data_IF_155118559818
#
_entry.id   IF_155118559818
#
_cell.length_a   1.000
_cell.length_b   1.000
_cell.length_c   1.000
_cell.angle_alpha   90.00
_cell.angle_beta   90.00
_cell.angle_gamma   90.00
#
_symmetry.space_group_name_H-M   'P 1'
#
loop_
_entity.id
_entity.type
_entity.pdbx_description
1 polymer ?
#
# COMPACT_ATOMS: atom_id res chain seq x y z
N UNK A 1 12.90 12.21 -16.24
CA UNK A 1 13.25 12.34 -14.65
C UNK A 1 12.86 14.28 -14.90
N UNK A 2 11.76 14.25 -14.89
CA UNK A 2 11.69 16.09 -14.72
C UNK A 2 11.96 15.85 -13.20
N UNK A 3 12.84 17.56 -12.66
CA UNK A 3 13.10 17.85 -11.65
C UNK A 3 11.99 19.24 -11.02
N UNK A 4 10.97 18.49 -10.76
CA UNK A 4 10.64 19.82 -10.47
C UNK A 4 10.92 20.58 -8.95
N UNK A 5 11.66 21.57 -9.67
CA UNK A 5 12.19 22.72 -8.46
C UNK A 5 10.84 23.59 -8.38
N UNK A 6 10.95 24.18 -6.72
CA UNK A 6 10.41 25.24 -6.29
C UNK A 6 10.03 26.52 -7.07
N UNK A 7 8.34 26.44 -7.49
CA UNK A 7 8.47 27.91 -7.77
C UNK A 7 7.31 28.11 -8.92
N UNK A 8 6.38 27.15 -8.88
CA UNK A 8 5.30 26.95 -10.33
C UNK A 8 4.10 28.28 -9.93
N UNK A 9 4.44 29.56 -11.01
CA UNK A 9 3.16 30.37 -10.63
C UNK A 9 1.25 29.35 -10.74
N UNK A 10 0.96 29.73 -10.18
CA UNK A 10 -0.88 29.28 -10.07
C UNK A 10 -1.17 29.35 -11.57
N UNK A 11 -1.40 30.38 -12.21
CA UNK A 11 -1.72 30.57 -13.50
C UNK A 11 -1.39 29.34 -14.60
N UNK A 12 -0.16 28.83 -14.62
CA UNK A 12 -0.06 27.74 -15.09
C UNK A 12 -0.39 26.28 -14.89
N UNK A 13 -0.81 26.29 -13.58
CA UNK A 13 -1.45 25.41 -12.85
C UNK A 13 -2.77 25.14 -13.16
N UNK A 14 -3.67 26.29 -13.51
CA UNK A 14 -5.25 26.68 -13.81
C UNK A 14 -4.91 26.27 -15.58
N UNK A 15 -4.25 26.60 -16.03
CA UNK A 15 -3.85 26.62 -17.81
C UNK A 15 -3.44 24.95 -17.85
N UNK A 16 -2.87 24.31 -17.00
CA UNK A 16 -2.67 22.54 -17.06
C UNK A 16 -3.91 21.69 -16.81
N UNK A 17 -4.60 22.81 -16.06
CA UNK A 17 -6.11 21.90 -15.65
C UNK A 17 -7.35 22.01 -16.51
N UNK A 18 -6.94 23.02 -17.55
CA UNK A 18 -8.14 23.53 -18.31
C UNK A 18 -7.83 22.39 -19.45
N UNK A 19 -6.30 22.41 -20.05
CA UNK A 19 -5.86 21.43 -20.68
C UNK A 19 -6.49 19.83 -20.95
N UNK A 20 -6.67 19.29 -19.54
CA UNK A 20 -7.49 18.40 -19.35
C UNK A 20 -8.76 17.85 -19.14
N UNK A 21 -9.20 19.26 -18.81
CA UNK A 21 -10.90 19.16 -19.02
C UNK A 21 -11.09 19.81 -20.17
N UNK A 22 -10.14 20.32 -21.09
CA UNK A 22 -11.00 20.19 -22.33
C UNK A 22 -10.89 19.29 -23.17
N UNK A 23 -9.96 17.41 -22.92
CA UNK A 23 -9.85 16.29 -23.62
C UNK A 23 -11.26 15.54 -23.56
N UNK A 24 -12.35 16.56 -22.59
CA UNK A 24 -13.58 15.55 -22.24
C UNK A 24 -14.30 15.65 -23.77
N UNK A 25 -14.24 17.31 -24.16
CA UNK A 25 -14.86 17.90 -25.16
C UNK A 25 -15.34 16.62 -26.67
N UNK A 26 -13.77 16.71 -26.76
CA UNK A 26 -13.79 15.12 -28.14
C UNK A 26 -14.35 14.10 -28.02
N UNK A 27 -14.50 13.87 -26.51
CA UNK A 27 -15.06 12.56 -26.06
C UNK A 27 -16.80 12.40 -25.98
N UNK A 28 -16.98 13.74 -25.97
CA UNK A 28 -18.30 13.43 -25.81
C UNK A 28 -18.97 13.60 -27.72
N UNK A 29 -18.37 14.29 -28.20
CA UNK A 29 -18.76 14.42 -29.47
C UNK A 29 -18.61 13.06 -30.46
N UNK A 30 -17.36 12.41 -30.08
CA UNK A 30 -16.59 10.71 -30.76
C UNK A 30 -17.74 10.01 -30.03
N UNK A 31 -17.90 9.74 -29.11
CA UNK A 31 -19.49 8.65 -28.36
C UNK A 31 -20.50 8.39 -29.44
N UNK A 32 -20.67 9.60 -30.35
CA UNK A 32 -21.61 9.39 -31.46
C UNK A 32 -21.12 8.80 -32.56
N UNK A 33 -20.04 8.27 -32.97
CA UNK A 33 -19.33 7.76 -34.04
C UNK A 33 -19.23 6.60 -34.21
N UNK A 34 -19.00 5.63 -34.83
CA UNK A 34 -18.93 3.66 -34.82
C UNK A 34 -18.20 3.73 -34.24
N UNK A 35 -18.48 1.74 -34.01
CA UNK A 35 -18.45 1.16 -32.53
C UNK A 35 -16.65 0.77 -32.79
N UNK A 36 -15.97 1.24 -33.90
CA UNK A 36 -14.59 0.57 -33.77
C UNK A 36 -13.81 1.49 -32.84
N UNK A 37 -13.94 2.90 -33.88
CA UNK A 37 -13.52 4.15 -33.12
C UNK A 37 -13.20 4.21 -31.82
N UNK A 38 -14.24 3.87 -31.48
CA UNK A 38 -14.92 4.14 -29.62
C UNK A 38 -13.94 3.62 -28.58
N UNK A 39 -13.66 2.53 -29.45
CA UNK A 39 -12.88 1.34 -28.29
C UNK A 39 -11.59 1.52 -28.02
N UNK A 40 -10.57 2.54 -28.82
CA UNK A 40 -9.57 3.14 -29.18
C UNK A 40 -9.57 4.20 -28.07
N UNK A 41 -10.67 4.80 -28.36
CA UNK A 41 -10.89 6.26 -27.58
C UNK A 41 -11.20 5.78 -26.23
N UNK A 42 -11.96 5.08 -26.12
CA UNK A 42 -12.15 4.40 -24.22
C UNK A 42 -10.65 3.98 -24.01
N UNK A 43 -10.01 3.22 -24.09
CA UNK A 43 -8.77 3.04 -23.60
C UNK A 43 -8.03 4.51 -23.56
N UNK A 44 -7.82 5.48 -24.36
CA UNK A 44 -6.91 6.39 -24.22
C UNK A 44 -7.76 7.30 -22.77
N UNK A 45 -8.97 7.31 -22.78
CA UNK A 45 -9.31 7.79 -21.64
C UNK A 45 -9.82 7.31 -20.01
N UNK A 46 -9.77 6.29 -20.11
CA UNK A 46 -9.32 5.38 -18.81
C UNK A 46 -7.95 5.73 -18.73
N UNK A 47 -6.78 6.03 -19.14
CA UNK A 47 -5.33 6.23 -18.73
C UNK A 47 -5.45 7.88 -18.31
N UNK A 48 -6.35 8.39 -18.99
CA UNK A 48 -6.57 10.04 -18.63
C UNK A 48 -6.96 9.99 -17.06
N UNK A 49 -7.83 9.30 -16.86
CA UNK A 49 -8.90 9.07 -15.27
C UNK A 49 -7.55 8.73 -14.46
N UNK A 50 -7.17 7.68 -14.40
CA UNK A 50 -5.62 7.49 -14.00
C UNK A 50 -4.83 8.49 -13.73
N UNK A 51 -4.56 9.04 -14.61
CA UNK A 51 -3.22 10.37 -14.79
C UNK A 51 -4.18 11.12 -13.54
N UNK A 52 -5.75 11.21 -13.84
CA UNK A 52 -5.85 12.53 -13.19
C UNK A 52 -6.63 12.53 -11.75
N UNK A 53 -6.61 10.96 -11.46
CA UNK A 53 -6.93 10.52 -9.61
C UNK A 53 -5.39 10.09 -9.23
N UNK A 54 -4.24 10.04 -9.66
CA UNK A 54 -2.92 10.13 -9.30
C UNK A 54 -2.53 11.56 -9.35
N UNK A 55 -2.55 12.15 -10.19
CA UNK A 55 -2.33 14.02 -9.80
C UNK A 55 -3.37 14.04 -8.50
N UNK A 56 -4.40 14.07 -8.43
CA UNK A 56 -5.29 14.96 -7.07
C UNK A 56 -4.63 14.23 -5.84
N UNK A 57 -4.37 12.63 -5.53
CA UNK A 57 -3.44 12.36 -4.74
C UNK A 57 -2.64 13.14 -4.39
N UNK A 58 -1.35 13.56 -5.43
CA UNK A 58 -0.48 13.71 -5.13
C UNK A 58 -0.37 15.17 -4.65
N UNK A 59 -1.35 16.19 -5.03
CA UNK A 59 -1.90 17.43 -4.84
C UNK A 59 -2.41 17.20 -3.24
N UNK A 60 -3.14 16.62 -2.84
CA UNK A 60 -3.54 16.34 -1.49
C UNK A 60 -2.63 16.05 -0.79
N UNK A 61 -1.36 15.20 -1.10
CA UNK A 61 -0.64 14.82 0.49
C UNK A 61 0.71 16.14 0.00
N UNK A 62 1.05 16.90 -1.64
CA UNK A 62 1.69 17.81 -1.19
C UNK A 62 1.33 19.11 -0.38
N UNK A 63 -0.30 19.11 -0.35
CA UNK A 63 -1.16 20.22 0.35
C UNK A 63 -0.74 19.96 1.96
N UNK A 64 -1.10 19.13 2.00
CA UNK A 64 -0.80 18.23 3.76
C UNK A 64 0.65 19.02 4.35
N UNK A 65 1.08 18.31 3.47
CA UNK A 65 2.86 18.90 3.71
C UNK A 65 2.85 20.51 3.60
N UNK A 66 2.52 21.32 2.96
CA UNK A 66 2.39 22.60 3.11
C UNK A 66 1.88 23.42 4.16
N UNK A 67 1.06 22.79 4.83
CA UNK A 67 0.04 23.34 5.90
C UNK A 67 0.45 22.91 7.35
N UNK A 68 1.61 21.89 7.47
CA UNK A 68 2.35 21.46 8.32
C UNK A 68 3.83 22.06 8.56
N UNK A 69 4.06 22.91 7.47
CA UNK A 69 5.32 23.62 7.94
C UNK A 69 5.09 25.10 8.56
N UNK A 70 4.65 24.95 9.74
CA UNK A 70 5.07 25.84 10.73
C UNK A 70 6.47 26.00 11.02
N UNK A 71 7.07 27.38 10.45
CA UNK A 71 8.43 27.19 10.68
C UNK A 71 8.92 27.73 12.25
N UNK A 72 9.73 26.98 13.05
CA UNK A 72 10.23 27.18 14.52
C UNK A 72 12.03 27.29 13.97
N UNK A 73 12.22 28.73 14.64
CA UNK A 73 13.76 28.94 14.09
C UNK A 73 14.60 27.69 14.69
N UNK A 74 15.61 27.68 13.85
CA UNK A 74 16.93 26.61 14.31
C UNK A 74 17.50 27.11 15.40
N UNK A 75 18.26 26.47 16.51
CA UNK A 75 19.35 26.52 17.50
C UNK A 75 20.71 26.22 16.92
N UNK A 76 21.70 27.33 16.80
CA UNK A 76 23.27 26.99 17.06
C UNK A 76 24.17 25.83 17.10
N UNK A 77 24.93 25.53 16.52
CA UNK A 77 25.83 24.54 16.52
C UNK A 77 26.99 25.01 17.89
N UNK A 78 26.87 23.86 18.54
CA UNK A 78 27.94 23.39 19.62
C UNK A 78 28.75 22.31 19.67
N UNK A 79 30.50 22.87 19.28
CA UNK A 79 31.26 21.85 18.87
C UNK A 79 32.11 21.55 19.54
N UNK A 80 32.42 20.40 20.25
CA UNK A 80 33.74 20.27 20.53
C UNK A 80 33.71 18.46 20.39
N UNK A 81 34.77 17.80 19.94
CA UNK A 81 35.35 16.44 19.84
C UNK A 81 36.59 16.46 21.10
N UNK A 82 36.79 15.58 21.13
CA UNK A 82 37.38 14.24 20.69
C UNK A 82 37.39 12.97 21.64
N UNK A 83 37.54 11.65 21.11
CA UNK A 83 37.79 10.42 21.44
C UNK A 83 39.12 10.13 22.27
N UNK A 84 39.54 8.73 22.57
CA UNK A 84 38.59 7.65 22.93
C UNK A 84 39.51 6.75 24.12
N UNK A 85 37.96 5.29 24.18
CA UNK A 85 38.78 4.22 24.37
C UNK A 85 37.98 2.83 24.11
N UNK A 86 38.97 2.04 23.80
CA UNK A 86 38.17 0.49 23.19
C UNK A 86 38.62 -0.14 24.39
N UNK A 87 37.18 -1.23 24.71
CA UNK A 87 36.90 -2.28 25.80
C UNK A 87 35.91 -3.28 25.17
N UNK A 88 36.66 -4.35 24.36
CA UNK A 88 35.91 -5.67 23.95
C UNK A 88 35.77 -6.25 25.35
N UNK A 89 34.41 -6.45 25.72
CA UNK A 89 33.85 -7.33 26.31
C UNK A 89 32.62 -8.11 25.97
N UNK A 90 32.47 -9.74 26.07
CA UNK A 90 31.99 -10.65 25.59
C UNK A 90 30.39 -10.40 25.12
N UNK A 91 30.27 -11.14 24.24
CA UNK A 91 28.85 -11.11 23.30
C UNK A 91 27.81 -11.97 24.65
N UNK A 92 27.21 -11.19 25.60
CA UNK A 92 26.02 -11.38 26.64
C UNK A 92 24.96 -10.91 25.09
N UNK A 93 24.08 -11.86 25.35
CA UNK A 93 22.71 -11.90 24.09
C UNK A 93 22.33 -10.49 24.59
N UNK A 94 22.55 -9.46 23.54
CA UNK A 94 21.88 -8.25 23.74
C UNK A 94 20.51 -8.07 23.30
N UNK A 95 19.85 -7.68 24.99
CA UNK A 95 18.13 -7.36 24.94
C UNK A 95 18.17 -6.30 24.22
N UNK A 96 17.78 -6.73 22.52
CA UNK A 96 17.20 -5.41 22.25
C UNK A 96 16.05 -4.88 22.53
N UNK A 97 17.26 -3.44 23.53
CA UNK A 97 15.95 -2.52 24.29
C UNK A 97 15.34 -1.55 23.41
N UNK A 98 14.27 -1.85 22.72
CA UNK A 98 13.52 -1.43 22.05
C UNK A 98 12.81 -0.17 22.73
N UNK A 99 12.87 1.04 21.65
CA UNK A 99 12.34 2.61 22.40
C UNK A 99 11.21 2.67 23.05
N UNK A 100 10.63 2.83 24.02
CA UNK A 100 9.39 2.98 24.63
C UNK A 100 7.80 3.15 24.06
N UNK A 101 7.96 3.97 23.28
CA UNK A 101 7.18 4.48 22.42
C UNK A 101 7.31 3.13 21.34
N UNK A 102 7.99 2.56 20.65
CA UNK A 102 7.43 1.39 19.55
C UNK A 102 7.62 0.34 20.16
N UNK A 103 7.33 0.44 21.49
CA UNK A 103 6.27 -0.84 22.82
C UNK A 103 5.11 -1.65 21.90
N UNK A 104 4.51 -0.34 21.67
CA UNK A 104 3.00 -0.66 21.12
C UNK A 104 2.84 -1.46 20.00
N UNK A 105 3.31 -0.94 19.09
CA UNK A 105 3.61 -1.47 17.54
C UNK A 105 3.88 -2.61 17.60
N UNK A 106 5.44 -3.27 18.37
CA UNK A 106 5.34 -5.00 18.25
C UNK A 106 4.53 -5.44 18.86
N UNK A 107 3.70 -4.99 19.78
CA UNK A 107 2.52 -5.73 20.24
C UNK A 107 1.72 -6.05 18.96
N UNK A 108 0.97 -4.84 17.87
CA UNK A 108 0.32 -4.69 17.50
C UNK A 108 0.40 -5.66 16.06
N UNK A 109 1.79 -5.33 15.66
CA UNK A 109 2.66 -5.98 14.67
C UNK A 109 2.33 -7.97 15.09
N UNK A 110 2.78 -8.44 15.89
CA UNK A 110 2.75 -9.94 16.76
C UNK A 110 1.33 -10.24 16.05
N UNK A 111 0.19 -9.26 17.06
CA UNK A 111 -1.06 -9.53 16.70
C UNK A 111 -1.65 -9.99 15.36
N UNK A 112 -1.32 -8.77 14.17
CA UNK A 112 -1.88 -8.70 13.31
C UNK A 112 -1.09 -9.72 12.57
N UNK A 113 -0.03 -10.28 12.93
CA UNK A 113 0.34 -11.64 12.48
C UNK A 113 0.02 -12.91 12.59
N UNK A 114 -0.40 -12.98 14.21
CA UNK A 114 -1.27 -14.66 14.64
C UNK A 114 -2.79 -14.01 13.62
N UNK A 115 -3.40 -12.96 13.37
CA UNK A 115 -4.36 -12.69 12.93
C UNK A 115 -4.57 -13.55 11.62
N UNK A 116 -3.08 -12.55 10.63
CA UNK A 116 -3.18 -13.73 9.25
C UNK A 116 -3.10 -15.04 9.06
N UNK A 117 -1.95 -15.66 9.89
CA UNK A 117 -1.49 -16.34 9.72
C UNK A 117 -2.97 -17.80 10.08
N UNK A 118 -3.81 -17.35 10.96
CA UNK A 118 -5.14 -18.10 10.76
C UNK A 118 -6.02 -18.07 9.99
N UNK A 119 -6.35 -16.84 9.62
CA UNK A 119 -6.34 -16.23 8.19
C UNK A 119 -6.15 -17.22 6.99
N UNK A 120 -5.10 -16.92 6.58
CA UNK A 120 -4.21 -18.05 5.87
C UNK A 120 -4.46 -19.09 5.70
N UNK A 121 -4.15 -19.75 7.04
CA UNK A 121 -4.78 -21.51 7.24
C UNK A 121 -5.99 -21.39 7.01
N UNK A 122 -7.18 -20.92 7.16
CA UNK A 122 -8.93 -21.09 6.95
C UNK A 122 -9.22 -21.02 5.47
N UNK A 123 -8.10 -20.23 4.59
CA UNK A 123 -8.51 -19.76 2.87
C UNK A 123 -8.17 -21.44 2.41
N UNK A 124 -6.84 -21.31 2.97
CA UNK A 124 -6.36 -22.65 2.21
C UNK A 124 -7.14 -24.28 2.45
N UNK A 125 -7.67 -23.95 3.37
CA UNK A 125 -8.77 -24.94 4.15
C UNK A 125 -9.85 -25.35 3.29
N UNK A 126 -10.48 -23.69 2.99
CA UNK A 126 -11.85 -23.70 1.88
C UNK A 126 -11.43 -24.05 0.79
N UNK A 127 -10.36 -23.77 0.35
CA UNK A 127 -9.76 -23.68 -1.28
C UNK A 127 -9.90 -25.29 -1.46
N UNK A 128 -8.89 -25.74 -0.71
CA UNK A 128 -8.62 -27.16 -1.23
C UNK A 128 -9.58 -27.89 -0.86
N UNK A 129 -10.80 -27.56 -0.16
CA UNK A 129 -12.27 -28.31 -0.02
C UNK A 129 -12.61 -28.62 -1.25
N UNK A 130 -12.91 -27.31 -1.74
CA UNK A 130 -13.98 -26.37 -2.32
C UNK A 130 -13.37 -27.41 -4.60
N UNK A 131 -12.23 -26.96 -4.64
CA UNK A 131 -11.69 -27.05 -6.11
C UNK A 131 -10.73 -28.00 -5.88
N UNK A 132 -10.59 -28.72 -6.89
CA UNK A 132 -9.52 -30.20 -7.02
C UNK A 132 -8.28 -29.57 -7.21
N UNK A 133 -6.92 -30.27 -6.69
CA UNK A 133 -5.59 -29.43 -6.89
C UNK A 133 -5.09 -29.86 -8.01
N UNK A 134 -4.92 -28.61 -8.80
CA UNK A 134 -5.06 -29.11 -10.59
C UNK A 134 -5.56 -28.55 -11.17
N UNK A 135 -7.03 -27.82 -11.08
CA UNK A 135 -7.71 -26.82 -11.59
C UNK A 135 -7.30 -25.49 -11.70
N UNK A 136 -7.89 -24.53 -12.78
CA UNK A 136 -7.33 -23.16 -13.09
C UNK A 136 -7.33 -22.68 -11.52
N UNK A 137 -8.81 -22.47 -11.51
CA UNK A 137 -9.63 -21.39 -9.99
C UNK A 137 -8.64 -22.06 -9.10
N UNK A 138 -8.21 -23.04 -8.54
CA UNK A 138 -7.63 -23.56 -7.41
C UNK A 138 -6.04 -23.00 -7.43
N UNK A 139 -5.27 -23.29 -8.61
CA UNK A 139 -4.01 -22.51 -8.71
C UNK A 139 -4.02 -20.79 -8.42
N UNK A 140 -5.41 -20.70 -9.35
CA UNK A 140 -5.73 -18.53 -9.16
C UNK A 140 -5.27 -18.30 -7.82
N UNK A 141 -6.34 -18.91 -7.18
CA UNK A 141 -6.86 -18.51 -5.47
C UNK A 141 -5.13 -19.03 -4.72
N UNK A 142 -5.21 -19.90 -4.49
CA UNK A 142 -3.59 -20.18 -4.02
C UNK A 142 -2.07 -19.49 -4.52
N UNK A 143 -2.22 -18.74 -5.68
CA UNK A 143 -1.39 -17.61 -6.24
C UNK A 143 -1.62 -16.52 -5.49
N UNK A 144 -3.26 -15.75 -5.41
CA UNK A 144 -2.92 -14.84 -4.85
C UNK A 144 -3.13 -14.75 -3.20
N UNK A 145 -3.03 -16.11 -2.68
CA UNK A 145 -2.69 -16.36 -1.24
C UNK A 145 -1.09 -16.07 -0.73
N UNK A 146 -0.35 -16.86 -1.85
CA UNK A 146 1.29 -16.89 -1.62
C UNK A 146 1.49 -15.55 -1.85
N UNK A 147 0.69 -14.18 -2.95
CA UNK A 147 0.86 -13.35 -3.16
C UNK A 147 0.76 -12.27 -1.64
N UNK A 148 -0.41 -12.33 -1.02
CA UNK A 148 -0.87 -12.19 0.27
C UNK A 148 -0.03 -12.10 1.35
N UNK A 149 0.21 -13.51 1.03
CA UNK A 149 1.37 -14.44 2.59
C UNK A 149 2.90 -13.77 2.39
N UNK A 150 3.24 -13.34 1.53
CA UNK A 150 4.83 -12.45 1.01
C UNK A 150 4.63 -11.23 1.37
N UNK A 151 3.69 -10.67 0.51
CA UNK A 151 3.36 -9.40 0.99
C UNK A 151 3.42 -9.04 2.34
N UNK A 152 2.57 -9.50 3.28
CA UNK A 152 1.99 -9.51 4.52
C UNK A 152 3.54 -9.66 5.40
N UNK A 153 3.76 -10.92 5.36
CA UNK A 153 5.17 -10.76 5.85
C UNK A 153 6.58 -10.19 5.54
N UNK A 154 6.70 -9.58 4.61
CA UNK A 154 7.69 -8.47 4.39
C UNK A 154 7.53 -6.92 4.54
N UNK A 155 5.97 -7.10 4.87
CA UNK A 155 5.63 -5.28 5.72
C UNK A 155 5.84 -5.65 7.34
N UNK A 156 5.47 -7.23 7.79
CA UNK A 156 5.79 -7.25 9.41
C UNK A 156 6.85 -7.41 9.65
N UNK A 157 8.49 -7.93 8.82
CA UNK A 157 9.61 -7.87 8.87
C UNK A 157 9.95 -6.84 9.09
N UNK A 158 9.86 -5.70 7.81
CA UNK A 158 10.42 -4.50 7.96
C UNK A 158 9.95 -3.52 8.62
N UNK A 159 8.50 -3.68 9.13
CA UNK A 159 8.28 -3.06 10.38
C UNK A 159 8.96 -3.38 12.26
N UNK A 160 8.78 -4.57 12.04
CA UNK A 160 9.54 -5.28 13.20
C UNK A 160 11.26 -4.79 13.18
N UNK A 161 12.12 -4.83 11.96
CA UNK A 161 13.56 -4.63 11.83
C UNK A 161 13.01 -3.15 12.47
N UNK A 162 12.57 -1.66 11.92
CA UNK A 162 12.66 -0.82 11.73
C UNK A 162 12.75 -0.42 13.63
N UNK A 163 11.62 -1.24 14.06
CA UNK A 163 11.28 -1.01 15.59
C UNK A 163 12.51 -1.13 16.10
N UNK A 164 13.21 -2.48 15.79
CA UNK A 164 14.10 -2.97 16.59
C UNK A 164 15.65 -2.06 16.36
N UNK A 165 15.95 -1.69 14.84
CA UNK A 165 17.32 -0.77 14.46
C UNK A 165 16.83 0.22 14.85
N UNK A 166 16.06 0.96 15.56
CA UNK A 166 16.06 2.37 15.39
C UNK A 166 16.94 2.99 16.68
N UNK A 167 17.67 3.69 16.42
CA UNK A 167 18.44 4.37 17.41
C UNK A 167 17.58 5.17 18.02
N UNK A 168 16.72 6.17 17.89
CA UNK A 168 15.93 6.98 18.85
C UNK A 168 14.61 7.42 17.81
N UNK A 169 13.47 7.66 18.69
CA UNK A 169 12.29 7.99 18.39
C UNK A 169 12.66 9.12 17.22
N UNK A 170 11.83 8.79 16.03
CA UNK A 170 11.40 9.87 15.22
C UNK A 170 10.00 9.79 14.64
N UNK A 171 9.35 10.97 14.50
CA UNK A 171 8.21 10.91 14.18
C UNK A 171 8.29 10.59 12.62
N UNK A 172 8.56 10.31 11.47
CA UNK A 172 9.34 10.02 9.98
C UNK A 172 9.22 8.18 10.31
N UNK A 173 9.90 7.75 11.74
CA UNK A 173 9.69 6.14 11.73
C UNK A 173 8.55 5.90 12.43
N UNK A 174 7.65 6.75 13.15
CA UNK A 174 6.63 6.54 13.71
C UNK A 174 5.23 6.35 12.41
N UNK A 175 5.75 7.65 11.61
CA UNK A 175 4.83 7.31 10.44
C UNK A 175 4.96 6.29 9.48
N UNK A 176 5.85 5.41 9.24
CA UNK A 176 6.26 4.49 8.50
C UNK A 176 6.07 3.14 8.81
N UNK A 177 6.32 2.82 10.59
CA UNK A 177 5.63 1.96 10.90
C UNK A 177 4.31 1.74 11.15
N UNK A 178 3.29 2.89 11.17
CA UNK A 178 1.91 2.79 10.83
C UNK A 178 1.73 2.68 9.75
N UNK A 179 2.06 3.03 8.73
CA UNK A 179 1.71 3.17 7.26
C UNK A 179 1.82 1.33 7.02
N UNK A 180 3.06 0.57 7.66
CA UNK A 180 3.06 -0.99 7.48
C UNK A 180 2.09 -1.22 8.20
N UNK A 181 2.13 -0.92 9.56
CA UNK A 181 0.79 -1.72 9.99
C UNK A 181 -0.41 -1.73 9.36
N UNK A 182 -0.77 -0.26 8.64
CA UNK A 182 -1.97 -0.19 8.09
C UNK A 182 -1.95 -0.54 6.72
N UNK A 183 -0.94 -1.28 6.03
CA UNK A 183 -0.90 -1.62 5.09
C UNK A 183 -1.12 -3.38 5.22
N UNK A 184 -0.49 -3.89 6.44
CA UNK A 184 -0.91 -5.31 7.20
C UNK A 184 -2.64 -5.34 7.64
N UNK A 185 -2.97 -4.46 8.26
CA UNK A 185 -4.39 -4.69 8.45
C UNK A 185 -5.01 -4.47 7.06
N UNK A 186 -5.51 -3.81 5.82
CA UNK A 186 -6.21 -3.79 5.06
C UNK A 186 -5.83 -5.53 4.22
N UNK A 187 -4.12 -5.89 3.85
CA UNK A 187 -4.05 -7.04 3.74
C UNK A 187 -4.92 -8.29 4.33
N UNK A 188 -5.12 -7.98 5.63
CA UNK A 188 -6.28 -8.83 6.63
C UNK A 188 -7.83 -8.64 6.75
N UNK A 189 -7.74 -7.81 5.75
CA UNK A 189 -9.40 -7.38 5.71
C UNK A 189 -9.91 -7.89 4.12
N UNK A 190 -8.30 -7.96 3.51
CA UNK A 190 -9.33 -8.36 2.15
C UNK A 190 -8.83 -9.70 1.81
N UNK A 191 -8.27 -10.89 2.90
CA UNK A 191 -8.40 -12.01 3.74
C UNK A 191 -9.82 -12.52 4.04
N UNK A 192 -10.22 -11.30 4.85
CA UNK A 192 -11.59 -11.93 5.68
C UNK A 192 -12.55 -11.34 4.52
N UNK A 193 -12.66 -10.73 3.50
CA UNK A 193 -13.87 -10.87 2.24
C UNK A 193 -13.34 -11.96 1.50
N UNK A 194 -11.94 -12.48 1.13
CA UNK A 194 -11.86 -14.31 0.32
C UNK A 194 -12.66 -15.17 1.75
N UNK A 195 -12.62 -14.66 2.78
CA UNK A 195 -13.18 -16.14 3.35
C UNK A 195 -14.17 -16.08 3.38
N UNK A 196 -15.52 -14.88 3.15
CA UNK A 196 -16.53 -14.66 3.63
C UNK A 196 -16.95 -14.82 1.82
N UNK A 197 -16.79 -14.18 0.97
CA UNK A 197 -16.78 -14.86 -0.63
C UNK A 197 -17.00 -16.43 -0.87
N UNK A 198 -15.62 -17.21 -0.33
CA UNK A 198 -15.60 -18.54 -0.36
C UNK A 198 -16.65 -19.33 0.18
N UNK A 199 -17.23 -18.75 1.51
CA UNK A 199 -18.46 -19.12 2.40
C UNK A 199 -19.63 -18.94 1.85
N UNK A 200 -20.47 -17.83 1.13
CA UNK A 200 -21.52 -16.81 0.61
C UNK A 200 -21.84 -17.95 -0.29
N UNK A 201 -20.68 -18.04 -1.43
CA UNK A 201 -20.74 -18.82 -2.56
C UNK A 201 -21.43 -20.06 -2.28
N UNK A 202 -20.76 -21.11 -0.75
CA UNK A 202 -21.47 -22.44 -0.45
C UNK A 202 -22.55 -22.70 -0.40
N UNK A 203 -23.78 -21.65 -0.95
CA UNK A 203 -24.66 -21.69 -0.36
C UNK A 203 -25.98 -21.46 -1.43
N UNK A 204 -25.37 -20.75 -2.53
CA UNK A 204 -26.30 -20.59 -4.18
C UNK A 204 -25.47 -20.23 -5.16
N UNK A 205 -26.11 -20.68 -5.91
CA UNK A 205 -25.83 -21.42 -7.17
C UNK A 205 -25.62 -20.09 -8.18
N UNK A 206 -25.78 -19.16 -8.04
CA UNK A 206 -26.16 -18.20 -9.24
C UNK A 206 -25.67 -16.77 -8.65
N UNK A 207 -24.78 -16.30 -8.22
CA UNK A 207 -24.52 -15.00 -8.62
C UNK A 207 -22.58 -15.17 -8.42
N UNK A 208 -22.47 -16.11 -8.74
CA UNK A 208 -20.75 -16.10 -8.31
C UNK A 208 -19.62 -15.76 -9.05
N UNK A 209 -19.67 -15.03 -10.67
CA UNK A 209 -18.44 -14.96 -11.64
C UNK A 209 -17.84 -13.72 -10.82
N UNK A 210 -19.01 -12.49 -11.25
CA UNK A 210 -18.28 -11.39 -10.96
C UNK A 210 -17.75 -10.57 -9.65
N UNK A 211 -18.45 -10.68 -8.68
CA UNK A 211 -18.28 -10.64 -7.55
C UNK A 211 -16.52 -11.31 -7.10
N UNK A 212 -16.63 -12.31 -7.45
CA UNK A 212 -15.27 -13.05 -7.49
C UNK A 212 -14.14 -12.48 -8.31
N UNK A 213 -14.28 -11.89 -9.77
CA UNK A 213 -13.57 -11.31 -10.39
C UNK A 213 -13.22 -9.69 -9.87
N UNK A 214 -13.93 -9.31 -8.99
CA UNK A 214 -14.11 -7.65 -8.43
C UNK A 214 -12.60 -7.79 -7.28
N UNK A 215 -13.22 -8.92 -6.47
CA UNK A 215 -12.01 -9.12 -5.53
C UNK A 215 -10.80 -9.72 -5.49
N UNK A 216 -10.50 -10.69 -6.97
CA UNK A 216 -9.46 -10.60 -7.42
C UNK A 216 -8.95 -9.62 -8.11
N UNK A 217 -9.20 -8.46 -8.14
CA UNK A 217 -8.93 -7.19 -8.92
C UNK A 217 -8.34 -6.21 -7.61
N UNK A 218 -9.27 -6.50 -6.59
CA UNK A 218 -8.92 -5.59 -5.34
C UNK A 218 -7.81 -6.04 -4.38
N UNK A 219 -7.72 -7.36 -4.83
CA UNK A 219 -6.50 -8.35 -4.05
C UNK A 219 -4.68 -7.65 -4.74
N UNK A 220 -4.90 -7.84 -6.25
CA UNK A 220 -3.72 -7.73 -7.35
C UNK A 220 -3.79 -6.09 -7.43
N UNK A 221 -4.60 -5.45 -7.36
CA UNK A 221 -4.30 -4.03 -7.22
C UNK A 221 -3.81 -3.30 -5.33
N UNK A 222 -4.00 -4.08 -4.52
CA UNK A 222 -3.56 -4.27 -2.89
C UNK A 222 -2.21 -4.50 -3.36
N UNK A 223 -1.53 -5.36 -3.95
CA UNK A 223 -0.65 -5.89 -4.08
C UNK A 223 0.72 -5.34 -4.90
N UNK A 224 -0.03 -4.74 -6.34
CA UNK A 224 0.73 -3.96 -7.09
C UNK A 224 0.67 -2.27 -5.91
N UNK A 225 -0.20 -2.09 -5.68
CA UNK A 225 -0.19 -0.65 -4.95
C UNK A 225 1.14 -0.37 -4.14
N UNK A 226 1.44 -1.62 -3.39
CA UNK A 226 2.86 -1.65 -2.75
C UNK A 226 4.18 -2.33 -3.34
N UNK A 227 3.99 -2.76 -3.87
CA UNK A 227 5.27 -2.84 -5.00
C UNK A 227 6.18 -1.72 -5.37
N UNK A 228 5.33 -0.47 -5.66
CA UNK A 228 5.70 0.44 -6.06
C UNK A 228 6.79 1.48 -4.90
N UNK A 229 6.48 0.66 -3.49
CA UNK A 229 6.92 1.28 -2.07
C UNK A 229 8.42 0.73 -1.72
N UNK A 230 9.11 0.11 -2.99
CA UNK A 230 10.47 -0.25 -2.85
C UNK A 230 11.62 0.21 -3.14
#
# INVERSE_FOLDING_TARGET
MIIVGYGRNVQRWLLEGAFFEFLWVPFIVLSSLDNEITSFFVGIAIIGWILSIARTIMIYFEEKRMDNMSFSPSPKPVVSSPTPDISTKPVEDAVVDIIPEFKPYKAQIDNQKQAFDKKEENITGLINKRFESGELSHNRFMSVIDSCHKLFHHQSDSATSIIEMAPEYSERLDETVKDKISIMESINDEMNNLIEELIIHDGDNEKSEDDLKELFANMDNLINSVKDYK
#
